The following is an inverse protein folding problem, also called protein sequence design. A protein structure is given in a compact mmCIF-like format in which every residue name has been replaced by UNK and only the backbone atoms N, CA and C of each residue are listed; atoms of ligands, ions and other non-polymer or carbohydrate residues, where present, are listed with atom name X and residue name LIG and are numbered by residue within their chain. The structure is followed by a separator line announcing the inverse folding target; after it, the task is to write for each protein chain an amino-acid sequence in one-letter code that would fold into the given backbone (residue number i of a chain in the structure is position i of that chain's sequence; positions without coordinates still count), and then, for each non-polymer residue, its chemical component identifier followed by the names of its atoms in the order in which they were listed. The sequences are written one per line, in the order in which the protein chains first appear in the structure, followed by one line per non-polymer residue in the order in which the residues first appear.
data_IF_179702562356
#
_entry.id   IF_179702562356
#
_cell.length_a   1.000
_cell.length_b   1.000
_cell.length_c   1.000
_cell.angle_alpha   90.00
_cell.angle_beta   90.00
_cell.angle_gamma   90.00
#
_symmetry.space_group_name_H-M   'P 1'
#
loop_
_entity.id
_entity.type
_entity.pdbx_description
1 polymer ?
#
# COMPACT_ATOMS: atom_id res chain seq x y z
N UNK A 1 18.04 -15.72 -0.22
CA UNK A 1 16.23 -15.81 -0.72
C UNK A 1 15.58 -17.26 -1.06
N UNK A 2 14.75 -17.27 -0.17
CA UNK A 2 13.71 -18.15 -0.34
C UNK A 2 13.20 -18.40 -2.06
N UNK A 3 12.86 -19.86 -2.55
CA UNK A 3 12.04 -20.13 -3.90
C UNK A 3 10.98 -19.83 -3.44
N UNK A 4 10.78 -18.79 -5.71
CA UNK A 4 9.66 -18.73 -5.42
C UNK A 4 8.44 -19.15 -5.82
N UNK A 5 8.19 -20.05 -5.35
CA UNK A 5 6.89 -20.96 -4.97
C UNK A 5 6.88 -21.08 -3.43
N UNK A 6 7.91 -20.89 -2.83
CA UNK A 6 7.50 -20.58 -1.49
C UNK A 6 6.67 -19.19 -1.32
N UNK A 7 7.45 -18.27 -1.80
CA UNK A 7 7.23 -16.61 -2.04
C UNK A 7 5.20 -16.68 -2.78
N UNK A 8 5.21 -17.27 -3.73
CA UNK A 8 4.04 -17.15 -4.21
C UNK A 8 3.01 -17.93 -3.26
N UNK A 9 3.60 -19.15 -2.44
CA UNK A 9 2.45 -19.81 -1.19
C UNK A 9 2.12 -18.85 -0.45
N UNK A 10 3.32 -18.03 -0.33
CA UNK A 10 3.22 -16.88 1.11
C UNK A 10 1.75 -15.75 0.50
N UNK A 11 2.42 -15.08 -0.60
CA UNK A 11 1.63 -13.86 -1.15
C UNK A 11 -0.08 -14.75 -1.90
N UNK A 12 -0.19 -15.60 -1.77
CA UNK A 12 -1.48 -16.20 -1.94
C UNK A 12 -1.99 -16.21 -0.99
N UNK A 13 -2.06 -16.69 -0.19
CA UNK A 13 -2.36 -17.00 1.12
C UNK A 13 -2.72 -15.50 1.50
N UNK A 14 -1.77 -14.51 1.74
CA UNK A 14 -2.16 -13.55 1.94
C UNK A 14 -3.43 -12.18 0.93
N UNK A 15 -3.17 -12.51 0.01
CA UNK A 15 -3.95 -12.13 -1.02
C UNK A 15 -5.70 -12.69 -0.09
N UNK A 16 -5.97 -13.91 -0.23
CA UNK A 16 -6.90 -14.69 0.38
C UNK A 16 -7.37 -13.79 1.65
N UNK A 17 -6.30 -13.69 2.10
CA UNK A 17 -6.92 -12.87 3.55
C UNK A 17 -7.22 -11.65 3.72
N UNK A 18 -6.62 -11.07 2.70
CA UNK A 18 -6.93 -9.50 2.57
C UNK A 18 -8.07 -9.50 1.65
N UNK A 19 -8.81 -10.38 0.47
CA UNK A 19 -9.78 -10.14 -0.37
C UNK A 19 -10.70 -10.98 1.02
N UNK A 20 -10.54 -11.49 2.05
CA UNK A 20 -11.58 -12.11 2.61
C UNK A 20 -12.01 -11.17 3.90
N UNK A 21 -11.11 -10.40 4.39
CA UNK A 21 -11.56 -9.70 5.47
C UNK A 21 -11.57 -7.96 5.60
N UNK A 22 -10.83 -7.81 4.34
CA UNK A 22 -11.07 -6.00 4.28
C UNK A 22 -11.15 -6.22 2.75
N UNK A 23 -11.82 -6.80 2.01
CA UNK A 23 -12.52 -6.60 0.57
C UNK A 23 -11.20 -6.46 -0.38
N UNK A 24 -9.91 -5.95 -0.23
CA UNK A 24 -9.13 -5.58 -0.91
C UNK A 24 -8.48 -6.83 -1.55
N UNK A 25 -8.42 -6.49 -3.24
CA UNK A 25 -7.61 -7.12 -3.97
C UNK A 25 -5.81 -6.30 -3.81
N UNK A 26 -5.17 -7.56 -3.98
CA UNK A 26 -3.73 -7.29 -3.81
C UNK A 26 -3.04 -8.00 -5.69
N UNK A 27 -2.19 -7.40 -6.08
CA UNK A 27 -1.37 -7.90 -6.90
C UNK A 27 -0.42 -8.94 -7.00
N UNK A 28 -0.25 -10.09 -6.95
CA UNK A 28 0.94 -11.21 -6.14
C UNK A 28 1.60 -10.79 -7.07
N UNK A 29 2.23 -10.36 -8.08
CA UNK A 29 3.21 -10.41 -9.18
C UNK A 29 3.83 -8.93 -8.69
N UNK A 30 3.05 -7.94 -8.85
CA UNK A 30 2.95 -6.72 -8.37
C UNK A 30 3.92 -6.53 -6.77
N UNK A 31 3.46 -7.22 -5.98
CA UNK A 31 3.87 -7.88 -4.43
C UNK A 31 5.26 -8.33 -4.65
N UNK A 32 5.15 -9.23 -5.55
CA UNK A 32 6.79 -10.18 -5.61
C UNK A 32 7.88 -9.22 -6.09
N UNK A 33 7.85 -8.10 -7.31
CA UNK A 33 8.33 -7.52 -8.24
C UNK A 33 8.75 -6.32 -6.97
N UNK A 34 7.69 -5.47 -6.88
CA UNK A 34 7.54 -4.26 -5.61
C UNK A 34 8.48 -4.68 -4.73
N UNK A 35 9.50 -4.34 -3.76
CA UNK A 35 9.95 -4.88 -2.74
C UNK A 35 9.25 -3.24 -1.96
N UNK A 36 8.92 -1.96 -2.29
CA UNK A 36 8.99 -1.07 -1.24
C UNK A 36 6.89 -1.32 -1.14
N UNK A 37 6.37 -2.21 -1.83
CA UNK A 37 5.03 -2.24 -2.04
C UNK A 37 4.64 -3.41 -0.54
N UNK A 38 5.78 -4.58 -1.14
CA UNK A 38 4.76 -5.70 0.10
C UNK A 38 4.99 -5.22 1.76
N UNK A 39 6.35 -4.68 2.30
CA UNK A 39 6.22 -4.27 3.31
C UNK A 39 5.07 -3.29 4.25
N UNK A 40 4.26 -2.39 2.74
CA UNK A 40 3.02 -1.57 3.39
C UNK A 40 2.48 -2.34 3.92
N UNK A 41 1.60 -3.57 3.11
CA UNK A 41 1.01 -4.63 3.25
C UNK A 41 1.41 -5.23 4.51
N UNK A 42 2.59 -5.29 5.07
CA UNK A 42 2.73 -6.51 6.33
C UNK A 42 2.77 -5.87 7.64
N UNK A 43 2.97 -4.19 7.76
CA UNK A 43 2.70 -3.40 8.37
C UNK A 43 1.47 -3.03 8.60
N UNK A 44 0.57 -3.20 8.25
CA UNK A 44 -1.06 -2.57 8.04
C UNK A 44 -1.84 -3.47 9.53
N UNK A 45 -2.00 -2.44 9.98
CA UNK A 45 -3.28 -2.58 11.51
C UNK A 45 -4.06 -3.40 11.08
N UNK A 46 -4.04 -5.05 11.30
CA UNK A 46 -4.74 -5.40 10.77
C UNK A 46 -5.95 -6.20 11.91
N UNK A 47 -7.57 -6.05 12.33
CA UNK A 47 -8.36 -6.60 13.62
C UNK A 47 -8.03 -7.74 14.18
N UNK A 48 -8.10 -7.74 15.11
CA UNK A 48 -7.56 -8.84 16.06
C UNK A 48 -8.19 -10.15 16.02
N UNK A 49 -8.99 -10.26 14.76
CA UNK A 49 -9.59 -11.52 14.70
C UNK A 49 -8.89 -12.36 13.63
N UNK A 50 -7.70 -12.13 12.79
CA UNK A 50 -6.88 -12.57 11.94
C UNK A 50 -5.56 -13.35 13.08
N UNK A 51 -5.67 -14.51 13.39
CA UNK A 51 -4.18 -15.11 14.19
C UNK A 51 -3.31 -15.69 13.56
N UNK A 52 -4.02 -15.48 12.34
CA UNK A 52 -2.45 -16.35 11.32
C UNK A 52 -2.12 -14.89 10.64
N UNK A 53 -2.54 -13.76 10.75
CA UNK A 53 -1.76 -12.32 9.72
C UNK A 53 -0.47 -12.24 10.69
N UNK A 54 -0.11 -11.81 11.69
CA UNK A 54 1.20 -11.82 12.05
C UNK A 54 2.35 -12.64 11.80
N UNK A 55 2.10 -14.05 12.00
CA UNK A 55 2.96 -15.24 11.50
C UNK A 55 3.19 -15.28 9.47
N UNK A 56 2.10 -15.19 8.99
CA UNK A 56 2.22 -15.20 7.39
C UNK A 56 2.61 -13.67 7.49
N UNK A 57 2.72 -12.28 7.77
CA UNK A 57 3.52 -11.19 7.32
C UNK A 57 4.91 -11.24 7.55
N UNK A 58 5.21 -12.06 9.16
CA UNK A 58 6.60 -12.16 9.15
C UNK A 58 7.29 -13.12 8.78
N UNK A 59 6.63 -14.18 7.75
CA UNK A 59 7.31 -15.77 7.01
C UNK A 59 7.62 -14.69 5.26
N UNK A 60 6.48 -13.76 5.50
CA UNK A 60 6.68 -13.06 3.84
C UNK A 60 8.00 -12.44 4.21
N UNK A 61 8.12 -11.21 4.83
CA UNK A 61 8.72 -10.66 5.17
C UNK A 61 10.33 -11.56 4.59
N UNK A 62 10.22 -12.21 6.05
CA UNK A 62 11.31 -12.85 6.04
C UNK A 62 12.03 -13.73 4.13
N UNK A 63 11.28 -13.89 4.00
CA UNK A 63 11.18 -15.17 2.47
C UNK A 63 12.02 -14.01 1.39
N UNK A 64 11.17 -12.80 1.73
CA UNK A 64 11.59 -11.60 0.46
C UNK A 64 12.83 -10.62 0.99
N UNK A 65 13.31 -10.84 2.41
CA UNK A 65 14.12 -10.27 2.73
C UNK A 65 13.39 -8.44 2.38
N UNK A 66 12.44 -8.41 2.68
CA UNK A 66 11.93 -7.14 2.75
C UNK A 66 11.92 -5.94 3.88
N UNK A 67 12.64 -7.07 5.22
CA UNK A 67 13.77 -5.30 6.16
C UNK A 67 14.85 -5.45 6.06
N UNK A 68 14.86 -4.27 5.24
CA UNK A 68 15.93 -3.62 5.16
C UNK A 68 16.75 -3.16 6.33
N UNK A 69 18.44 -3.08 6.48
CA UNK A 69 18.64 -2.69 7.54
C UNK A 69 18.44 -1.38 8.20
N UNK A 70 18.31 -1.08 8.91
CA UNK A 70 17.37 0.17 9.59
C UNK A 70 18.38 1.04 8.83
N UNK A 71 17.85 2.41 8.04
CA UNK A 71 18.95 3.83 7.83
C UNK A 71 19.13 4.19 8.97
N UNK A 72 20.08 4.31 9.39
CA UNK A 72 20.65 5.75 10.29
C UNK A 72 20.16 6.41 10.22
N UNK A 73 19.09 7.59 11.06
CA UNK A 73 18.61 7.91 11.19
C UNK A 73 18.62 9.41 10.16
N UNK A 74 17.76 9.58 9.42
CA UNK A 74 17.30 10.32 8.34
C UNK A 74 15.75 10.43 7.58
N UNK A 75 15.13 10.25 8.86
CA UNK A 75 13.60 10.77 8.72
C UNK A 75 13.09 11.90 9.05
N UNK A 76 13.72 12.71 9.65
CA UNK A 76 13.62 14.32 9.59
C UNK A 76 13.36 15.07 8.19
N UNK A 77 12.23 14.90 7.19
CA UNK A 77 12.16 16.07 6.17
C UNK A 77 11.35 15.18 5.14
N UNK A 78 10.82 14.39 5.13
CA UNK A 78 9.28 14.40 4.05
C UNK A 78 8.04 14.34 5.14
N UNK A 79 7.36 15.65 5.77
CA UNK A 79 6.36 15.25 6.34
C UNK A 79 6.01 17.29 6.66
N UNK A 80 6.66 17.85 6.05
CA UNK A 80 6.52 19.27 6.02
C UNK A 80 5.73 20.25 5.13
N UNK A 81 4.65 19.35 4.54
CA UNK A 81 3.94 20.20 3.94
C UNK A 81 2.48 19.86 4.02
N UNK A 82 1.52 21.11 3.89
CA UNK A 82 0.22 20.97 4.29
C UNK A 82 -0.30 19.25 3.55
N UNK A 83 -1.41 18.58 4.50
CA UNK A 83 -1.39 17.42 3.91
C UNK A 83 -2.48 17.17 2.58
N UNK A 84 -2.95 16.42 1.62
CA UNK A 84 -3.62 16.81 0.54
C UNK A 84 -4.91 17.27 1.22
N UNK A 85 -5.60 16.81 2.56
CA UNK A 85 -6.89 17.51 2.99
C UNK A 85 -6.82 18.88 3.61
N UNK A 86 -5.68 19.16 4.13
CA UNK A 86 -5.24 20.56 4.67
C UNK A 86 -5.07 21.17 3.14
N UNK A 87 -4.44 21.10 1.83
CA UNK A 87 -4.65 21.66 1.01
C UNK A 87 -5.45 21.90 0.16
N UNK A 88 -6.99 21.11 0.39
CA UNK A 88 -8.16 21.18 0.01
C UNK A 88 -9.12 21.87 0.54
N UNK A 89 -8.48 22.44 2.15
CA UNK A 89 -9.22 23.10 2.64
C UNK A 89 -8.85 24.61 2.26
N UNK A 90 -7.64 24.78 2.34
CA UNK A 90 -6.89 25.96 2.05
C UNK A 90 -7.23 26.03 0.34
N UNK A 91 -7.01 25.57 -0.48
CA UNK A 91 -7.57 25.98 -1.83
C UNK A 91 -8.89 26.16 -2.34
N UNK A 92 -9.51 27.43 -2.00
CA UNK A 92 -10.36 27.95 -3.17
C UNK A 92 -9.59 28.16 -4.70
N UNK A 93 -10.02 27.11 -5.62
CA UNK A 93 -9.49 27.85 -6.62
C UNK A 93 -9.79 28.91 -7.06
N UNK A 94 -9.54 30.58 -7.16
CA UNK A 94 -9.91 31.13 -8.16
C UNK A 94 -10.20 30.73 -9.08
N UNK A 95 -11.63 30.84 -9.46
CA UNK A 95 -12.83 30.32 -10.78
C UNK A 95 -12.15 30.11 -12.20
N UNK A 96 -11.29 29.14 -12.99
CA UNK A 96 -10.86 29.33 -14.20
C UNK A 96 -12.62 29.50 -15.08
N UNK A 97 -13.21 30.19 -15.59
CA UNK A 97 -14.18 30.61 -16.10
C UNK A 97 -14.99 29.20 -16.58
N UNK A 98 -16.54 28.94 -15.92
CA UNK A 98 -17.11 27.68 -16.13
C UNK A 98 -17.15 27.19 -17.01
N UNK A 99 -17.11 28.08 -18.33
CA UNK A 99 -17.31 27.48 -20.16
C UNK A 99 -16.38 26.78 -20.32
N UNK A 100 -15.06 26.14 -19.79
CA UNK A 100 -13.79 25.47 -19.81
C UNK A 100 -14.21 23.84 -19.22
N UNK A 101 -15.43 23.91 -18.08
CA UNK A 101 -15.99 22.47 -17.57
C UNK A 101 -16.91 21.28 -18.18
N UNK A 102 -17.82 21.85 -19.59
CA UNK A 102 -18.21 21.07 -19.87
C UNK A 102 -17.94 20.71 -20.93
N UNK A 103 -17.27 18.64 -20.53
CA UNK A 103 -17.27 18.01 -21.61
C UNK A 103 -18.87 17.78 -22.05
N UNK A 104 -18.46 18.48 -24.19
CA UNK A 104 -20.11 18.52 -24.24
C UNK A 104 -20.96 16.54 -24.23
N UNK A 105 -21.90 16.81 -24.13
CA UNK A 105 -22.71 15.35 -24.18
C UNK A 105 -22.85 15.00 -25.54
N UNK A 106 -22.35 13.95 -25.63
CA UNK A 106 -22.06 13.36 -27.32
C UNK A 106 -23.58 13.57 -27.89
N UNK A 107 -24.06 13.97 -28.95
CA UNK A 107 -24.83 13.79 -30.24
C UNK A 107 -24.31 12.95 -30.69
#
# INVERSE_FOLDING_TARGET
MESDSVIYGLLGRIHLLMRRVSNRITDVEYMRVNKDYAPRWCAWPWPPATPNWPRLSARLRLAMELDAPAPEADLATERGGPGLLERLRTARPEATHPTQRCVGSLR
#
